data_IF_084618377626
#
_entry.id   IF_084618377626
#
_cell.length_a   1.000
_cell.length_b   1.000
_cell.length_c   1.000
_cell.angle_alpha   90.00
_cell.angle_beta   90.00
_cell.angle_gamma   90.00
#
_symmetry.space_group_name_H-M   'P 1'
#
loop_
_entity.id
_entity.type
_entity.pdbx_description
1 polymer ?
#
# COMPACT_ATOMS: atom_id res chain seq x y z
N UNK A 1 -4.87 -5.86 6.77
CA UNK A 1 -4.26 -5.68 6.72
C UNK A 1 -3.51 -5.55 7.60
N UNK A 2 -3.56 -5.78 8.74
CA UNK A 2 -2.10 -6.31 9.80
C UNK A 2 -3.55 -7.22 10.96
N UNK A 3 -2.58 -8.19 11.30
CA UNK A 3 -3.23 -9.31 12.28
C UNK A 3 -2.32 -9.47 13.00
N UNK A 4 -3.00 -9.37 14.42
CA UNK A 4 -2.30 -9.26 15.70
C UNK A 4 -3.08 -10.67 16.62
N UNK A 5 -1.96 -11.39 17.07
CA UNK A 5 -2.30 -12.77 18.12
C UNK A 5 -2.33 -11.38 19.61
N UNK A 6 -4.13 -11.95 19.81
CA UNK A 6 -4.51 -11.44 21.24
C UNK A 6 -4.57 -12.59 22.42
N UNK A 7 -4.80 -13.66 22.19
CA UNK A 7 -4.99 -14.61 22.84
C UNK A 7 -4.90 -15.64 22.25
N UNK A 8 -5.05 -17.35 22.76
CA UNK A 8 -4.38 -18.20 22.60
C UNK A 8 -5.52 -19.09 21.21
N UNK A 9 -6.90 -18.50 21.49
CA UNK A 9 -8.18 -18.93 20.71
C UNK A 9 -8.22 -17.46 19.66
N UNK A 10 -7.58 -16.34 19.94
CA UNK A 10 -8.50 -15.33 19.06
C UNK A 10 -7.12 -14.42 18.77
N UNK A 11 -6.77 -13.88 17.37
CA UNK A 11 -6.33 -12.69 16.92
C UNK A 11 -7.17 -11.30 16.56
N UNK A 12 -6.70 -9.94 16.51
CA UNK A 12 -7.57 -8.77 15.92
C UNK A 12 -7.02 -8.09 14.74
N UNK A 13 -7.77 -8.30 13.67
CA UNK A 13 -7.32 -8.37 12.33
C UNK A 13 -7.57 -6.71 12.45
N UNK A 14 -6.78 -6.23 12.06
CA UNK A 14 -7.18 -4.88 11.10
C UNK A 14 -7.43 -4.45 9.99
N UNK A 15 -8.61 -4.38 9.47
CA UNK A 15 -9.22 -4.38 7.76
C UNK A 15 -9.37 -2.70 7.67
N UNK A 16 -9.98 -2.64 6.07
CA UNK A 16 -10.56 -1.54 5.73
C UNK A 16 -11.99 -1.90 5.03
N UNK A 17 -12.61 -0.99 5.18
CA UNK A 17 -14.19 -1.11 4.60
C UNK A 17 -14.66 -0.19 3.71
N UNK A 18 -15.74 -0.21 2.94
CA UNK A 18 -16.07 0.92 2.12
C UNK A 18 -16.89 2.02 2.99
N UNK A 19 -17.98 1.16 3.95
CA UNK A 19 -19.00 1.73 5.02
C UNK A 19 -17.90 2.78 6.19
N UNK A 20 -16.96 1.64 6.61
CA UNK A 20 -16.55 2.55 8.30
C UNK A 20 -15.29 2.30 8.23
N UNK A 21 -14.40 2.46 6.77
CA UNK A 21 -12.63 2.95 6.72
C UNK A 21 -12.25 1.89 7.27
N UNK A 22 -11.67 2.06 8.80
CA UNK A 22 -10.48 1.37 9.22
C UNK A 22 -11.06 1.09 10.23
N UNK A 23 -11.39 -0.45 10.96
CA UNK A 23 -11.92 -1.21 11.32
C UNK A 23 -11.13 -2.33 12.48
N UNK A 24 -11.14 -2.63 13.50
CA UNK A 24 -10.82 -4.30 14.10
C UNK A 24 -11.99 -5.40 14.09
N UNK A 25 -11.39 -6.81 13.69
CA UNK A 25 -12.39 -7.67 13.79
C UNK A 25 -11.52 -8.65 14.48
N UNK A 26 -12.04 -8.96 15.21
CA UNK A 26 -11.84 -10.62 16.09
C UNK A 26 -11.95 -12.11 14.89
N UNK A 27 -10.79 -12.90 15.19
CA UNK A 27 -10.93 -13.14 13.95
C UNK A 27 -10.36 -14.65 14.92
N UNK A 28 -11.01 -15.96 14.88
CA UNK A 28 -10.36 -16.94 15.46
C UNK A 28 -9.02 -17.70 15.11
N UNK A 29 -8.29 -18.06 16.35
CA UNK A 29 -6.65 -18.62 15.86
C UNK A 29 -6.83 -20.04 16.65
N UNK A 30 -7.76 -20.40 16.81
CA UNK A 30 -7.91 -22.08 16.41
C UNK A 30 -7.01 -23.00 15.55
N UNK A 31 -7.44 -23.99 15.86
CA UNK A 31 -6.74 -25.07 14.74
C UNK A 31 -7.69 -25.57 14.03
N UNK A 32 -9.20 -25.43 14.39
CA UNK A 32 -9.89 -26.01 13.47
C UNK A 32 -10.14 -25.71 12.33
N UNK A 33 -11.03 -26.24 11.30
CA UNK A 33 -10.99 -25.76 9.57
C UNK A 33 -11.92 -24.41 9.37
N UNK A 34 -12.23 -24.13 10.26
CA UNK A 34 -12.89 -23.10 10.02
C UNK A 34 -11.60 -21.65 10.50
N UNK A 35 -11.12 -21.74 11.67
CA UNK A 35 -10.02 -20.85 11.90
C UNK A 35 -9.05 -21.04 10.99
N UNK A 36 -8.93 -21.98 10.04
CA UNK A 36 -7.56 -22.18 9.07
C UNK A 36 -8.07 -21.20 7.89
N UNK A 37 -9.34 -21.53 7.67
CA UNK A 37 -9.94 -20.75 6.35
C UNK A 37 -10.46 -19.24 6.39
N UNK A 38 -10.42 -19.04 7.73
CA UNK A 38 -10.29 -17.04 8.10
C UNK A 38 -8.88 -16.98 7.89
N UNK A 39 -7.99 -17.44 8.30
CA UNK A 39 -6.47 -16.96 8.29
C UNK A 39 -6.60 -16.70 6.73
N UNK A 40 -6.78 -17.88 6.03
CA UNK A 40 -5.85 -17.50 4.51
C UNK A 40 -6.81 -16.44 4.25
N UNK A 41 -8.17 -16.76 4.41
CA UNK A 41 -8.82 -15.23 3.97
C UNK A 41 -8.13 -13.99 4.43
N UNK A 42 -7.55 -14.03 5.67
CA UNK A 42 -7.15 -12.66 6.05
C UNK A 42 -5.86 -12.44 5.84
N UNK A 43 -5.58 -13.24 5.04
CA UNK A 43 -3.75 -12.68 4.66
C UNK A 43 -3.76 -11.39 4.05
N UNK A 44 -2.40 -10.97 4.73
CA UNK A 44 -1.87 -9.71 3.91
C UNK A 44 -2.81 -9.30 2.49
N UNK A 45 -3.67 -8.28 2.29
CA UNK A 45 -4.03 -7.48 1.10
C UNK A 45 -5.31 -8.85 0.56
N UNK A 46 -6.18 -9.79 1.55
CA UNK A 46 -6.98 -10.53 0.98
C UNK A 46 -8.17 -9.63 1.46
N UNK A 47 -9.17 -9.60 0.40
CA UNK A 47 -10.44 -8.69 0.03
C UNK A 47 -11.77 -10.35 0.76
N UNK A 48 -12.65 -9.65 1.08
CA UNK A 48 -13.97 -10.11 1.55
C UNK A 48 -14.79 -9.51 1.93
N UNK A 49 -16.11 -9.66 1.88
CA UNK A 49 -17.52 -9.68 2.44
C UNK A 49 -17.77 -10.67 3.81
N UNK A 50 -18.29 -9.97 4.78
CA UNK A 50 -18.45 -10.37 6.03
C UNK A 50 -19.70 -9.52 6.45
N UNK A 51 -20.83 -9.90 7.80
CA UNK A 51 -21.66 -9.80 8.20
C UNK A 51 -20.68 -9.04 9.81
N UNK A 52 -20.25 -7.45 9.90
CA UNK A 52 -19.66 -7.10 10.94
C UNK A 52 -21.06 -7.18 11.77
N UNK A 53 -20.80 -7.47 13.53
CA UNK A 53 -21.46 -6.92 14.15
C UNK A 53 -20.55 -6.46 15.84
N UNK A 54 -20.78 -5.01 16.00
CA UNK A 54 -19.86 -4.51 17.24
C UNK A 54 -21.03 -4.93 17.96
N UNK A 55 -20.21 -4.75 19.48
CA UNK A 55 -21.36 -4.99 20.81
C UNK A 55 -21.13 -3.61 21.29
N UNK A 56 -22.08 -3.14 22.55
CA UNK A 56 -21.85 -1.74 23.14
C UNK A 56 -20.52 -1.30 23.77
N UNK A 57 -19.80 -0.50 23.31
CA UNK A 57 -18.05 -0.93 24.40
C UNK A 57 -17.04 -1.40 23.55
N UNK A 58 -17.46 -1.87 22.58
CA UNK A 58 -16.31 -2.47 22.05
C UNK A 58 -16.14 -2.18 20.64
N UNK A 59 -14.69 -2.03 20.52
CA UNK A 59 -13.99 -1.46 19.37
C UNK A 59 -13.30 -3.02 18.17
N UNK A 60 -13.93 -3.53 18.74
CA UNK A 60 -13.83 -5.29 18.25
C UNK A 60 -15.05 -5.61 17.57
N UNK A 61 -15.03 -5.84 16.11
CA UNK A 61 -16.39 -6.45 15.75
C UNK A 61 -16.68 -7.96 15.71
N UNK A 62 -17.33 -8.77 15.88
CA UNK A 62 -16.80 -9.86 15.54
C UNK A 62 -17.63 -10.39 14.09
N UNK A 63 -17.14 -11.16 13.38
CA UNK A 63 -17.69 -11.32 11.74
C UNK A 63 -18.28 -12.83 11.83
N UNK A 64 -19.34 -12.50 10.94
CA UNK A 64 -19.98 -13.91 10.31
C UNK A 64 -19.70 -13.70 8.75
N UNK A 65 -20.56 -15.15 8.12
CA UNK A 65 -20.63 -14.97 6.91
C UNK A 65 -19.46 -14.89 5.58
N UNK A 66 -18.61 -15.20 6.68
CA UNK A 66 -17.36 -14.37 5.23
C UNK A 66 -16.91 -15.41 4.25
N UNK A 67 -16.99 -14.19 2.77
CA UNK A 67 -16.33 -15.07 1.55
C UNK A 67 -15.61 -14.16 1.41
N UNK A 68 -14.68 -15.12 0.58
CA UNK A 68 -13.46 -14.34 -0.33
C UNK A 68 -13.65 -14.07 -1.48
N UNK A 69 -13.55 -12.71 -1.71
CA UNK A 69 -13.71 -11.99 -2.88
C UNK A 69 -12.72 -12.16 -3.46
N UNK A 70 -11.29 -11.57 -3.04
CA UNK A 70 -9.85 -11.54 -3.88
C UNK A 70 -8.77 -12.37 -2.57
N UNK A 71 -8.50 -13.39 -3.25
CA UNK A 71 -7.40 -14.16 -2.64
C UNK A 71 -5.78 -12.84 -2.17
N UNK A 72 -5.25 -13.27 -0.94
CA UNK A 72 -4.63 -12.40 -0.95
C UNK A 72 -3.15 -12.78 -1.86
N UNK A 73 -2.69 -11.94 -2.94
CA UNK A 73 -1.69 -12.09 -3.27
C UNK A 73 -0.57 -12.57 -2.70
N UNK A 74 -0.57 -12.40 -1.31
CA UNK A 74 0.71 -13.69 -0.69
C UNK A 74 0.64 -14.99 -0.90
N UNK A 75 -0.78 -15.27 -0.87
CA UNK A 75 -0.86 -16.70 -0.98
C UNK A 75 -0.69 -17.25 -2.37
N UNK A 76 -0.05 -16.72 -3.14
CA UNK A 76 0.26 -17.08 -4.39
C UNK A 76 1.26 -18.11 -5.27
N UNK A 77 1.80 -18.53 -3.82
CA UNK A 77 3.29 -19.17 -4.16
C UNK A 77 4.19 -18.13 -4.42
N UNK A 78 4.43 -17.28 -5.04
CA UNK A 78 5.14 -16.22 -5.79
C UNK A 78 5.89 -15.59 -4.45
N UNK A 79 6.98 -15.30 -3.86
CA UNK A 79 7.89 -15.07 -3.09
C UNK A 79 8.12 -13.68 -3.02
N UNK A 80 7.60 -12.97 -4.21
CA UNK A 80 8.19 -11.46 -4.59
C UNK A 80 7.18 -11.04 -4.40
N UNK A 81 5.64 -11.32 -4.98
CA UNK A 81 4.11 -10.97 -4.71
C UNK A 81 4.12 -10.91 -3.15
N UNK A 82 4.38 -11.69 -2.36
CA UNK A 82 3.94 -12.23 -1.02
C UNK A 82 4.89 -10.88 -0.61
N UNK A 83 6.07 -10.74 -0.83
CA UNK A 83 7.40 -9.13 -0.47
C UNK A 83 6.12 -8.32 -0.13
N UNK A 84 5.72 -7.93 -2.02
CA UNK A 84 4.79 -6.84 -2.17
C UNK A 84 3.80 -7.18 -1.40
N UNK A 85 2.77 -8.20 -1.27
CA UNK A 85 2.01 -7.97 -0.23
C UNK A 85 2.00 -7.46 1.18
N UNK A 86 2.57 -8.01 1.65
CA UNK A 86 3.37 -7.60 2.75
C UNK A 86 3.97 -5.86 3.44
N UNK A 87 4.44 -5.66 2.52
CA UNK A 87 4.99 -4.46 2.51
C UNK A 87 3.49 -3.04 2.30
N UNK A 88 3.00 -3.33 1.16
CA UNK A 88 1.72 -3.22 0.71
C UNK A 88 0.30 -2.71 2.02
N UNK A 89 0.36 -4.31 2.65
CA UNK A 89 -0.35 -4.32 4.03
C UNK A 89 -0.16 -3.61 5.26
N UNK A 90 1.45 -3.13 5.19
CA UNK A 90 2.24 -2.08 6.67
C UNK A 90 1.67 -1.12 5.85
N UNK A 91 1.91 -0.75 4.60
CA UNK A 91 1.73 0.72 4.03
C UNK A 91 0.37 1.30 4.38
N UNK A 92 -0.32 0.54 3.99
CA UNK A 92 -2.16 1.04 4.05
C UNK A 92 -2.37 0.68 5.59
N UNK A 93 -1.56 0.17 6.15
CA UNK A 93 -2.15 -0.04 7.35
C UNK A 93 -1.82 1.34 8.41
N UNK A 94 -0.42 2.00 7.92
CA UNK A 94 -0.27 3.34 8.72
C UNK A 94 -1.35 4.33 7.47
N UNK A 95 -1.29 4.33 6.36
CA UNK A 95 -2.05 5.54 5.46
C UNK A 95 -3.28 5.70 6.23
N UNK A 96 -4.06 4.55 5.70
CA UNK A 96 -5.37 4.61 6.15
C UNK A 96 -5.89 4.77 7.72
N UNK A 97 -5.26 4.81 8.64
CA UNK A 97 -5.45 5.43 9.77
C UNK A 97 -6.33 6.97 10.02
N UNK A 98 -5.55 7.61 9.01
CA UNK A 98 -6.29 9.20 8.89
C UNK A 98 -7.38 9.08 7.80
N UNK A 99 -7.54 8.50 6.98
CA UNK A 99 -8.40 8.29 6.03
C UNK A 99 -10.01 8.09 6.64
N UNK A 100 -11.25 8.97 5.60
CA UNK A 100 -12.67 8.97 6.34
C UNK A 100 -12.39 7.53 5.02
N UNK A 101 -14.32 6.51 5.36
CA UNK A 101 -14.54 5.64 4.26
C UNK A 101 -14.61 6.81 3.26
N UNK A 102 -14.27 6.14 2.08
CA UNK A 102 -14.85 6.63 0.38
C UNK A 102 -14.97 5.56 -0.21
N UNK A 103 -15.50 5.10 -1.43
CA UNK A 103 -16.33 4.28 -2.15
C UNK A 103 -15.30 4.16 -3.31
N UNK A 104 -14.87 5.63 -3.73
CA UNK A 104 -13.81 5.28 -4.32
C UNK A 104 -11.99 4.95 -4.61
N UNK A 105 -12.29 5.37 -3.19
CA UNK A 105 -11.04 4.48 -2.50
C UNK A 105 -10.95 3.37 -2.67
N UNK A 106 -11.95 2.46 -2.06
CA UNK A 106 -12.25 1.12 -1.93
C UNK A 106 -12.36 0.42 -3.32
N UNK A 107 -13.00 0.83 -4.52
CA UNK A 107 -12.83 0.72 -5.53
C UNK A 107 -11.30 0.40 -6.29
N UNK A 108 -10.70 1.53 -5.96
CA UNK A 108 -9.19 1.55 -6.35
C UNK A 108 -8.55 0.66 -5.53
N UNK A 109 -8.68 0.60 -4.22
CA UNK A 109 -7.72 -0.57 -3.88
C UNK A 109 -8.01 -2.11 -4.13
N UNK A 110 -9.71 -2.34 -4.64
CA UNK A 110 -9.67 -3.25 -5.61
C UNK A 110 -9.48 -4.16 -6.41
N UNK A 111 -9.40 -2.58 -7.63
CA UNK A 111 -8.70 -2.67 -8.85
C UNK A 111 -7.17 -2.95 -8.89
N UNK A 112 -6.43 -1.95 -7.44
CA UNK A 112 -4.98 -2.89 -7.52
C UNK A 112 -4.45 -3.84 -7.06
N UNK A 113 -5.67 -4.93 -6.22
CA UNK A 113 -4.77 -5.80 -5.21
C UNK A 113 -5.36 -7.02 -6.28
N UNK A 114 -6.55 -6.76 -7.07
CA UNK A 114 -7.01 -7.69 -8.15
C UNK A 114 -5.86 -8.12 -9.62
N UNK A 115 -5.06 -6.63 -9.83
CA UNK A 115 -4.07 -6.91 -10.56
C UNK A 115 -2.44 -7.23 -10.34
N UNK A 116 -2.60 -7.09 -8.91
CA UNK A 116 -0.86 -7.28 -8.39
C UNK A 116 -1.11 -8.95 -8.24
N UNK A 117 -2.17 -9.79 -8.03
CA UNK A 117 -2.61 -10.98 -8.60
C UNK A 117 -2.09 -11.70 -10.16
N UNK A 118 -2.57 -10.70 -10.98
CA UNK A 118 -2.11 -11.22 -12.26
C UNK A 118 -0.80 -11.19 -12.59
N UNK A 119 0.00 -9.49 -12.31
CA UNK A 119 0.86 -9.07 -12.84
C UNK A 119 2.56 -9.77 -12.13
N UNK A 120 3.02 -9.70 -12.99
CA UNK A 120 4.64 -10.61 -13.11
C UNK A 120 5.95 -9.37 -13.90
N UNK A 121 7.09 -9.96 -13.66
CA UNK A 121 8.34 -9.38 -14.18
C UNK A 121 8.26 -8.23 -13.99
N UNK A 122 8.75 -7.13 -15.07
CA UNK A 122 8.97 -5.80 -14.77
C UNK A 122 7.65 -4.94 -13.86
N UNK A 123 6.22 -5.34 -14.39
CA UNK A 123 5.06 -4.82 -14.28
C UNK A 123 5.29 -4.90 -12.68
N UNK A 124 5.74 -6.11 -11.96
CA UNK A 124 5.60 -6.48 -10.92
C UNK A 124 7.02 -5.49 -9.74
N UNK A 125 8.04 -5.55 -10.30
CA UNK A 125 9.11 -4.96 -9.67
C UNK A 125 8.47 -3.38 -9.41
N UNK A 126 7.88 -2.88 -10.19
CA UNK A 126 7.41 -1.49 -9.87
C UNK A 126 6.04 -1.28 -9.33
N UNK A 127 5.20 -2.07 -9.27
CA UNK A 127 3.79 -2.09 -8.47
C UNK A 127 4.17 -1.39 -7.76
N UNK A 128 4.37 -1.32 -6.48
CA UNK A 128 4.90 -1.01 -5.16
C UNK A 128 5.18 0.57 -4.99
N UNK A 129 5.75 1.19 -5.69
CA UNK A 129 6.01 2.53 -6.29
C UNK A 129 4.40 3.33 -7.00
N UNK A 130 4.45 2.86 -8.39
CA UNK A 130 3.25 3.15 -8.63
C UNK A 130 2.10 3.02 -8.11
N UNK A 131 1.83 2.20 -7.51
CA UNK A 131 0.53 2.10 -6.18
C UNK A 131 0.50 3.20 -5.05
N UNK A 132 1.67 3.21 -4.53
CA UNK A 132 2.04 4.52 -3.57
C UNK A 132 1.62 5.80 -3.73
N UNK A 133 2.20 6.27 -5.40
CA UNK A 133 1.62 7.48 -6.27
C UNK A 133 1.07 7.54 -6.26
N UNK A 134 -0.16 6.76 -6.81
CA UNK A 134 -1.69 6.61 -7.43
C UNK A 134 -2.56 7.09 -5.89
N UNK A 135 -2.07 5.86 -4.95
CA UNK A 135 -2.91 5.62 -3.67
C UNK A 135 -2.45 7.91 -3.14
N UNK A 136 -1.34 8.47 -3.19
CA UNK A 136 -1.08 9.74 -2.67
C UNK A 136 -1.90 10.92 -3.72
N UNK A 137 -2.36 10.57 -4.88
CA UNK A 137 -3.79 11.17 -5.44
C UNK A 137 -4.89 11.27 -4.72
N UNK A 138 -5.12 9.87 -4.36
CA UNK A 138 -6.63 9.89 -3.29
C UNK A 138 -6.77 10.77 -2.30
N UNK A 139 -5.67 10.27 -1.59
CA UNK A 139 -5.54 11.17 0.02
C UNK A 139 -5.53 12.66 -0.33
N UNK A 140 -5.20 13.20 -1.58
CA UNK A 140 -4.95 14.31 -1.87
C UNK A 140 -3.34 14.88 -1.71
N UNK A 141 -2.54 14.16 -1.40
CA UNK A 141 -1.19 14.53 -1.07
C UNK A 141 -0.45 14.72 -2.09
N UNK A 142 -0.69 14.16 -3.67
CA UNK A 142 0.46 14.18 -4.64
C UNK A 142 0.96 15.38 -5.19
N UNK A 143 2.29 15.85 -5.62
CA UNK A 143 3.23 16.60 -5.54
C UNK A 143 2.13 16.95 -7.15
N UNK A 144 2.25 18.01 -7.18
CA UNK A 144 2.21 19.17 -8.49
C UNK A 144 2.59 19.04 -9.81
N UNK A 145 2.84 18.04 -10.42
CA UNK A 145 3.19 16.65 -11.76
C UNK A 145 2.61 17.96 -12.97
N UNK A 146 2.02 18.96 -12.85
CA UNK A 146 1.45 20.29 -13.78
C UNK A 146 3.06 20.96 -13.90
N UNK A 147 3.54 21.38 -12.87
CA UNK A 147 4.90 22.12 -12.66
C UNK A 147 6.32 21.30 -13.05
N UNK A 148 5.86 20.69 -13.68
CA UNK A 148 7.14 19.57 -14.38
C UNK A 148 7.67 20.24 -16.10
N UNK A 149 9.38 20.54 -15.81
CA UNK A 149 9.68 21.07 -17.01
C UNK A 149 11.09 19.96 -17.08
N UNK A 150 11.96 19.48 -18.15
CA UNK A 150 12.72 18.88 -17.84
C UNK A 150 13.92 19.48 -17.47
N UNK A 151 14.83 19.04 -16.25
CA UNK A 151 15.75 19.75 -15.79
C UNK A 151 15.46 19.99 -14.23
N UNK A 152 14.38 20.13 -14.04
CA UNK A 152 13.73 20.54 -12.74
C UNK A 152 14.14 19.69 -11.59
N UNK A 153 14.27 19.86 -10.55
CA UNK A 153 14.35 19.41 -8.96
C UNK A 153 12.91 19.37 -8.60
N UNK A 154 12.35 18.19 -8.20
CA UNK A 154 11.14 18.16 -6.81
C UNK A 154 11.27 18.58 -5.82
N UNK A 155 10.99 19.50 -5.32
CA UNK A 155 10.42 20.34 -4.11
C UNK A 155 9.63 19.36 -3.20
N UNK A 156 10.14 18.52 -2.46
CA UNK A 156 9.64 17.27 -1.45
C UNK A 156 8.77 17.89 -0.36
N UNK A 157 9.45 19.18 0.18
CA UNK A 157 8.21 19.90 0.97
C UNK A 157 7.14 20.87 0.53
N UNK A 158 7.23 21.60 -0.44
CA UNK A 158 6.59 22.09 -1.43
C UNK A 158 5.15 21.48 -2.17
N UNK A 159 5.86 20.23 -2.94
CA UNK A 159 4.93 19.19 -3.40
C UNK A 159 5.38 20.04 -4.67
N UNK A 160 6.52 20.59 -5.60
CA UNK A 160 6.08 21.37 -7.13
C UNK A 160 7.87 21.06 -7.33
N UNK A 161 7.50 21.44 -9.02
CA UNK A 161 8.95 21.62 -9.18
C UNK A 161 10.32 23.01 -9.44
N UNK A 162 11.03 23.16 -9.04
CA UNK A 162 12.02 23.87 -9.25
C UNK A 162 12.68 24.30 -10.63
N UNK A 163 13.52 25.27 -10.88
CA UNK A 163 14.29 25.28 -11.73
C UNK A 163 15.87 25.34 -10.94
N UNK A 164 15.52 25.29 -9.52
CA UNK A 164 16.71 25.35 -8.82
C UNK A 164 17.14 24.75 -7.59
N UNK A 165 17.95 24.34 -7.46
CA UNK A 165 18.16 23.47 -5.87
C UNK A 165 17.29 24.16 -5.00
N UNK A 166 16.36 23.29 -4.26
CA UNK A 166 16.26 23.98 -2.81
C UNK A 166 17.41 24.30 -1.61
N UNK A 167 16.70 25.20 -0.83
CA UNK A 167 17.94 24.91 0.41
C UNK A 167 18.23 24.06 0.84
N UNK A 168 17.46 23.28 1.04
CA UNK A 168 16.91 21.94 1.88
C UNK A 168 17.61 20.75 1.41
N UNK A 169 17.37 19.22 1.74
CA UNK A 169 17.76 18.50 1.09
C UNK A 169 16.58 17.64 0.97
N UNK A 170 15.57 17.97 0.75
CA UNK A 170 14.26 17.02 1.07
C UNK A 170 13.78 17.54 -0.58
N UNK A 171 14.53 16.92 -1.62
CA UNK A 171 14.48 17.49 -3.04
C UNK A 171 14.80 16.20 -3.52
N UNK A 172 14.15 16.07 -5.04
CA UNK A 172 15.05 15.05 -6.20
C UNK A 172 15.56 15.99 -6.99
N UNK A 173 16.84 15.36 -7.37
CA UNK A 173 18.13 16.12 -8.29
C UNK A 173 16.71 15.38 -10.10
N UNK A 174 17.08 16.50 -10.68
CA UNK A 174 16.89 16.11 -12.06
C UNK A 174 16.30 14.93 -12.74
N UNK A 175 17.42 14.15 -12.92
CA UNK A 175 16.98 12.73 -13.28
C UNK A 175 15.87 12.45 -12.25
N UNK A 176 15.56 11.83 -11.00
CA UNK A 176 14.96 11.20 -10.17
C UNK A 176 13.51 11.82 -10.03
N UNK A 177 13.73 13.42 -10.36
CA UNK A 177 12.35 14.43 -10.66
C UNK A 177 12.00 13.71 -11.66
N UNK A 178 12.46 13.64 -12.65
CA UNK A 178 11.93 13.22 -14.21
C UNK A 178 11.15 11.47 -14.22
N UNK A 179 12.22 11.32 -13.39
CA UNK A 179 11.42 9.51 -12.75
C UNK A 179 10.20 9.70 -12.06
N UNK A 180 10.21 10.32 -11.29
CA UNK A 180 8.69 10.43 -10.58
C UNK A 180 7.45 11.01 -11.36
N UNK A 181 8.22 12.36 -12.29
CA UNK A 181 7.26 12.59 -13.08
C UNK A 181 6.52 11.71 -14.60
N UNK A 182 7.40 10.75 -14.71
CA UNK A 182 6.90 9.69 -15.50
C UNK A 182 6.03 8.15 -14.72
N UNK A 183 6.35 8.01 -13.47
CA UNK A 183 5.76 7.51 -12.61
C UNK A 183 4.23 7.70 -12.12
N UNK A 184 4.04 9.26 -12.14
CA UNK A 184 3.12 9.85 -12.05
C UNK A 184 1.88 9.76 -13.25
N UNK A 185 2.62 9.42 -14.74
CA UNK A 185 2.21 8.87 -16.05
C UNK A 185 1.69 7.53 -15.71
N UNK A 186 2.24 6.73 -15.54
CA UNK A 186 2.13 5.27 -15.27
C UNK A 186 0.61 4.65 -14.77
N UNK A 187 0.56 3.79 -15.70
CA UNK A 187 -0.98 3.27 -15.14
C UNK A 187 -0.79 1.22 -14.83
N UNK A 188 -1.40 0.72 -14.79
CA UNK A 188 -1.52 -0.63 -14.55
C UNK A 188 -1.10 -1.57 -16.08
N UNK A 189 -1.60 -0.69 -16.89
CA UNK A 189 -1.38 -1.55 -18.57
C UNK A 189 -0.44 -1.14 -18.97
N UNK A 190 0.39 0.05 -18.54
CA UNK A 190 2.01 0.66 -18.50
C UNK A 190 3.36 0.42 -17.71
N UNK A 191 2.83 -0.17 -16.51
CA UNK A 191 3.66 -0.42 -15.63
C UNK A 191 5.24 -0.70 -15.65
N UNK A 192 4.65 -2.04 -16.82
CA UNK A 192 6.24 -2.81 -17.32
C UNK A 192 6.94 -2.12 -18.22
N UNK A 193 6.12 -0.44 -18.63
CA UNK A 193 7.07 0.01 -19.64
C UNK A 193 8.55 1.01 -18.84
N UNK A 194 7.84 1.02 -17.56
CA UNK A 194 9.37 2.08 -17.10
C UNK A 194 10.30 1.19 -16.16
N UNK A 195 11.31 1.55 -16.92
CA UNK A 195 13.19 1.07 -17.11
C UNK A 195 13.55 1.57 -15.56
N UNK A 196 13.27 1.00 -14.49
CA UNK A 196 13.87 2.13 -13.32
C UNK A 196 15.27 0.38 -12.91
N UNK A 197 16.52 0.27 -12.80
CA UNK A 197 16.94 -0.33 -12.07
C UNK A 197 16.98 -0.67 -10.53
N UNK A 198 17.96 -1.15 -9.81
CA UNK A 198 17.49 -1.73 -8.69
C UNK A 198 17.22 -0.43 -7.87
N UNK A 199 18.87 0.14 -7.76
CA UNK A 199 19.20 1.62 -7.52
C UNK A 199 18.18 2.61 -7.15
N UNK A 200 17.66 2.82 -8.46
CA UNK A 200 16.41 3.88 -8.54
C UNK A 200 15.09 3.76 -7.91
N UNK A 201 15.50 1.92 -8.25
CA UNK A 201 13.83 1.82 -7.30
C UNK A 201 13.66 1.94 -5.84
N UNK A 202 14.44 1.91 -5.14
CA UNK A 202 15.13 1.72 -3.87
C UNK A 202 15.22 3.34 -3.86
N UNK A 203 15.78 4.00 -4.75
CA UNK A 203 15.91 5.70 -3.80
C UNK A 203 14.44 6.29 -4.50
N UNK A 204 13.35 5.78 -5.27
CA UNK A 204 12.09 6.15 -5.62
C UNK A 204 11.86 6.04 -4.12
N UNK A 205 11.40 5.00 -3.73
CA UNK A 205 10.87 4.35 -2.62
C UNK A 205 11.20 5.03 -1.71
N UNK A 206 12.23 5.40 -1.12
CA UNK A 206 12.55 6.37 0.25
C UNK A 206 11.65 7.47 0.08
N UNK A 207 12.26 7.94 -1.35
CA UNK A 207 11.50 8.96 -1.61
C UNK A 207 10.01 9.51 -1.34
N UNK A 208 9.46 8.42 -1.93
CA UNK A 208 7.57 8.10 -1.87
C UNK A 208 7.22 8.29 -0.61
N UNK A 209 7.98 7.31 0.36
CA UNK A 209 7.58 6.99 2.02
C UNK A 209 8.37 8.48 2.84
N UNK A 210 9.52 9.12 2.49
CA UNK A 210 9.97 10.38 2.45
C UNK A 210 8.51 11.84 2.52
N UNK A 211 8.13 11.28 1.36
CA UNK A 211 6.67 12.70 0.92
C UNK A 211 5.71 12.51 1.71
N UNK A 212 5.20 10.77 2.24
CA UNK A 212 4.09 10.54 2.68
C UNK A 212 4.30 11.03 4.02
N UNK A 213 5.38 10.97 4.61
CA UNK A 213 5.92 10.93 6.45
C UNK A 213 6.03 12.81 6.25
N UNK A 214 6.01 13.62 5.52
CA UNK A 214 6.16 15.20 5.33
C UNK A 214 4.71 15.43 5.68
N UNK A 215 3.65 14.97 4.58
CA UNK A 215 2.52 15.36 4.19
C UNK A 215 1.18 14.64 5.05
N UNK A 216 1.07 13.05 5.50
CA UNK A 216 0.26 12.74 5.58
C UNK A 216 0.74 11.90 6.50
N UNK A 217 0.84 10.29 6.75
CA UNK A 217 1.08 9.79 7.85
C UNK A 217 2.82 9.43 8.05
N UNK A 218 3.74 9.24 9.11
CA UNK A 218 5.01 8.24 9.00
C UNK A 218 4.71 6.89 8.44
N UNK A 219 5.61 6.94 7.42
CA UNK A 219 5.25 5.09 7.23
C UNK A 219 7.30 4.75 6.73
N UNK A 220 7.89 4.83 7.57
CA UNK A 220 9.30 4.87 7.36
C UNK A 220 9.32 3.48 8.17
N UNK A 221 8.80 3.34 9.32
CA UNK A 221 9.00 1.97 10.18
C UNK A 221 8.12 0.61 10.03
N UNK A 222 8.12 0.49 8.72
CA UNK A 222 7.74 -0.67 8.54
C UNK A 222 8.39 -1.94 8.62
N UNK A 223 7.97 -3.12 8.93
CA UNK A 223 8.88 -4.39 8.96
C UNK A 223 8.88 -4.81 7.93
N UNK A 224 7.99 -5.21 6.71
CA UNK A 224 8.12 -5.40 5.57
C UNK A 224 9.22 -4.93 4.19
N UNK A 225 9.13 -3.26 4.91
CA UNK A 225 10.62 -2.43 3.99
C UNK A 225 11.63 -3.05 3.35
N UNK A 226 11.93 -3.76 4.86
CA UNK A 226 13.53 -4.74 4.44
C UNK A 226 13.06 -5.65 3.25
N UNK A 227 12.66 -6.69 3.81
CA UNK A 227 12.20 -7.45 2.61
C UNK A 227 11.60 -7.38 0.90
N UNK A 228 11.19 -5.98 1.26
CA UNK A 228 10.81 -5.61 -0.06
C UNK A 228 12.37 -4.58 -1.17
N UNK A 229 13.29 -4.25 0.24
CA UNK A 229 14.35 -3.97 -0.98
C UNK A 229 15.35 -4.95 -1.30
N UNK A 230 15.38 -6.01 0.00
CA UNK A 230 16.19 -7.28 -0.71
C UNK A 230 15.33 -8.33 -1.82
N UNK A 231 14.27 -7.98 -2.49
CA UNK A 231 13.60 -8.95 -3.16
C UNK A 231 14.02 -9.04 -4.41
N UNK A 232 14.63 -7.59 -5.15
CA UNK A 232 14.86 -7.79 -6.27
C UNK A 232 16.57 -7.45 -6.40
N UNK A 233 17.09 -7.91 -5.78
CA UNK A 233 18.51 -8.47 -5.32
C UNK A 233 19.37 -9.23 -6.53
#
# INVERSE_FOLDING_TARGET
LRTVKYSDTMSIATVWTAERGRMSVAVPSGSGREAKRLRAIMMPLGAFEAVARTSAGSDVARISDVRSLIESPAASGNPTKSVVAMFLADFLYNVLKECTPDALMTEFLMQWLDALRRIGGMALANFHLAFAFRLGQFIGIAPDMGSYHRGRYLDLKEGRFTATAPLHTLYLEPDDAHAAWLLSRISLRTLGMLRLNRSQRNIMLDRILQYYSLHHAPVQNMPALAFLRDVWA
#
